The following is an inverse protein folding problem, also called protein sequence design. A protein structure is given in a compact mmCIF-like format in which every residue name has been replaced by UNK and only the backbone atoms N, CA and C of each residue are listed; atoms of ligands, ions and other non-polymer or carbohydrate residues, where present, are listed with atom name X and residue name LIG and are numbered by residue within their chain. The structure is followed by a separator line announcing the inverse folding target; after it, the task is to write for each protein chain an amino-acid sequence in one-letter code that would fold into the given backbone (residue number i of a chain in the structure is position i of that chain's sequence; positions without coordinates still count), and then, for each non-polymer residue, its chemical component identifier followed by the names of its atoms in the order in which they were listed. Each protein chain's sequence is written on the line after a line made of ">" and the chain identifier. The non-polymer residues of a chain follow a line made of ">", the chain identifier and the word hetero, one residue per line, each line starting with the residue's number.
data_IF_458299688352
#
_entry.id   IF_458299688352
#
_cell.length_a   1.000
_cell.length_b   1.000
_cell.length_c   1.000
_cell.angle_alpha   90.00
_cell.angle_beta   90.00
_cell.angle_gamma   90.00
#
_symmetry.space_group_name_H-M   'P 1'
#
loop_
_entity.id
_entity.type
_entity.pdbx_description
1 polymer ?
#
# COMPACT_ATOMS: atom_id res chain seq x y z
N UNK A 1 -11.66 -28.66 -24.42
CA UNK A 1 -11.87 -28.57 -22.98
C UNK A 1 -12.40 -27.23 -22.14
N UNK A 2 -13.55 -26.83 -23.06
CA UNK A 2 -14.05 -25.29 -22.61
C UNK A 2 -14.68 -25.12 -21.41
N UNK A 3 -13.84 -24.27 -20.47
CA UNK A 3 -14.25 -23.99 -18.94
C UNK A 3 -15.60 -22.93 -19.35
N UNK A 4 -16.54 -23.11 -19.12
CA UNK A 4 -17.71 -22.04 -18.94
C UNK A 4 -17.50 -20.80 -18.21
N UNK A 5 -17.66 -19.61 -18.72
CA UNK A 5 -17.70 -18.12 -17.92
C UNK A 5 -18.68 -17.88 -16.68
N UNK A 6 -17.83 -17.51 -15.75
CA UNK A 6 -18.57 -17.76 -13.98
C UNK A 6 -19.33 -16.38 -14.95
N UNK A 7 -20.51 -15.90 -14.23
CA UNK A 7 -21.81 -15.78 -14.27
C UNK A 7 -21.75 -14.63 -12.99
N UNK A 8 -21.71 -13.38 -12.94
CA UNK A 8 -22.04 -12.31 -11.71
C UNK A 8 -23.32 -12.64 -11.54
N UNK A 9 -23.69 -13.24 -10.47
CA UNK A 9 -25.14 -12.83 -9.81
C UNK A 9 -25.46 -11.52 -9.04
N UNK A 10 -26.24 -10.50 -9.50
CA UNK A 10 -26.30 -9.56 -8.30
C UNK A 10 -27.20 -9.95 -7.42
N UNK A 11 -27.01 -9.08 -6.57
CA UNK A 11 -27.35 -9.41 -4.87
C UNK A 11 -28.92 -8.89 -5.11
N UNK A 12 -30.10 -9.24 -4.19
CA UNK A 12 -31.14 -9.12 -4.37
C UNK A 12 -31.68 -7.70 -3.89
N UNK A 13 -32.09 -6.68 -4.29
CA UNK A 13 -32.86 -5.25 -3.47
C UNK A 13 -33.89 -5.28 -2.25
N UNK A 14 -33.63 -5.15 -1.28
CA UNK A 14 -34.49 -5.06 -0.26
C UNK A 14 -34.60 -3.48 -0.51
N UNK A 15 -36.09 -3.27 -0.75
CA UNK A 15 -37.04 -2.29 -0.24
C UNK A 15 -36.83 -1.05 0.13
N UNK A 16 -37.16 -0.34 -0.36
CA UNK A 16 -36.61 1.29 -0.31
C UNK A 16 -37.77 1.85 0.43
N UNK A 17 -37.97 1.85 2.14
CA UNK A 17 -38.61 2.07 3.05
C UNK A 17 -38.90 3.79 3.18
N UNK A 18 -39.74 4.50 2.61
CA UNK A 18 -40.02 6.01 2.15
C UNK A 18 -39.91 6.70 3.50
N UNK A 19 -38.69 6.98 3.97
CA UNK A 19 -38.59 8.02 5.46
C UNK A 19 -39.53 9.36 5.21
N UNK A 20 -40.63 9.02 5.22
CA UNK A 20 -41.58 11.07 5.54
C UNK A 20 -40.29 11.94 6.02
N UNK A 21 -40.17 12.77 5.34
CA UNK A 21 -39.76 14.06 5.83
C UNK A 21 -40.20 14.45 6.77
N UNK A 22 -40.04 14.82 8.08
CA UNK A 22 -40.59 15.62 9.16
C UNK A 22 -39.51 16.39 9.64
N UNK A 23 -39.23 17.98 9.32
CA UNK A 23 -38.76 18.90 9.86
C UNK A 23 -38.00 18.37 10.97
N UNK A 24 -36.80 18.68 11.44
CA UNK A 24 -36.17 19.35 12.33
C UNK A 24 -34.52 19.37 12.47
N UNK A 25 -34.16 20.95 12.27
CA UNK A 25 -33.05 21.29 12.13
C UNK A 25 -32.04 20.26 12.79
N UNK A 26 -31.20 19.62 11.52
CA UNK A 26 -30.10 18.79 11.99
C UNK A 26 -28.91 20.06 12.23
N UNK A 27 -28.33 20.14 13.55
CA UNK A 27 -26.97 20.57 14.06
C UNK A 27 -26.16 20.00 13.14
N UNK A 28 -24.66 20.83 12.69
CA UNK A 28 -23.65 20.12 12.26
C UNK A 28 -23.38 18.30 12.67
N UNK A 29 -23.34 17.80 11.42
CA UNK A 29 -23.70 16.63 11.22
C UNK A 29 -22.37 15.87 12.22
N UNK A 30 -22.55 15.73 13.68
CA UNK A 30 -21.41 14.93 14.58
C UNK A 30 -21.50 13.65 14.06
N UNK A 31 -20.61 13.45 12.74
CA UNK A 31 -19.97 12.07 12.65
C UNK A 31 -19.57 11.33 13.52
N UNK A 32 -20.27 10.02 13.41
CA UNK A 32 -19.99 8.86 14.76
C UNK A 32 -18.58 8.83 15.09
N UNK A 33 -17.85 9.24 14.30
CA UNK A 33 -15.93 8.92 14.36
C UNK A 33 -15.31 10.53 14.03
N UNK A 34 -16.08 11.45 15.15
CA UNK A 34 -15.72 12.97 14.81
C UNK A 34 -14.40 12.53 15.65
N UNK A 35 -14.01 12.41 16.93
CA UNK A 35 -12.91 11.88 17.65
C UNK A 35 -11.93 11.36 16.99
N UNK A 36 -12.21 9.81 16.28
CA UNK A 36 -11.34 9.13 15.69
C UNK A 36 -10.56 10.07 14.25
N UNK A 37 -11.72 10.95 13.56
CA UNK A 37 -11.38 11.62 12.36
C UNK A 37 -9.89 12.95 13.04
N UNK A 38 -10.54 13.38 14.37
CA UNK A 38 -9.82 14.50 14.91
C UNK A 38 -8.02 13.98 15.22
N UNK A 39 -8.02 12.49 15.49
CA UNK A 39 -7.04 11.82 15.73
C UNK A 39 -6.11 11.52 14.58
N UNK A 40 -6.91 11.22 13.14
CA UNK A 40 -5.77 11.19 12.11
C UNK A 40 -5.11 12.07 11.78
N UNK A 41 -6.74 13.26 11.67
CA UNK A 41 -6.19 14.91 11.46
C UNK A 41 -4.38 15.02 12.22
N UNK A 42 -4.46 14.91 13.56
CA UNK A 42 -4.01 15.39 14.45
C UNK A 42 -2.47 14.57 14.29
N UNK A 43 -2.50 13.08 13.47
CA UNK A 43 -1.57 12.32 13.12
C UNK A 43 -0.85 12.02 11.64
N UNK A 44 -1.47 13.14 10.96
CA UNK A 44 -1.61 12.52 9.56
C UNK A 44 0.55 12.95 9.16
N UNK A 45 1.34 14.21 10.21
CA UNK A 45 2.55 14.51 9.70
C UNK A 45 3.47 12.89 10.01
N UNK A 46 3.10 12.48 10.85
CA UNK A 46 3.40 10.98 11.14
C UNK A 46 3.19 10.32 10.08
N UNK A 47 1.78 10.03 9.29
CA UNK A 47 1.67 8.85 8.18
C UNK A 47 2.90 9.38 7.03
N UNK A 48 2.65 10.84 6.78
CA UNK A 48 3.48 10.89 5.63
C UNK A 48 4.96 11.25 5.81
N UNK A 49 5.55 10.37 7.13
CA UNK A 49 6.81 10.26 7.53
C UNK A 49 7.55 9.01 7.26
N UNK A 50 6.14 8.41 7.30
CA UNK A 50 6.20 6.68 7.09
C UNK A 50 6.24 6.72 5.79
N UNK A 51 4.98 7.04 5.18
CA UNK A 51 5.43 7.07 3.53
C UNK A 51 6.89 7.12 2.90
N UNK A 52 7.10 9.17 3.19
CA UNK A 52 8.34 9.21 2.49
C UNK A 52 9.63 8.07 2.71
N UNK A 53 9.47 7.15 3.47
CA UNK A 53 10.56 6.58 4.02
C UNK A 53 10.33 5.29 3.02
N UNK A 54 9.10 4.99 3.12
CA UNK A 54 8.86 4.16 1.92
C UNK A 54 9.12 4.38 0.66
N UNK A 55 8.69 5.69 0.58
CA UNK A 55 9.08 6.06 -1.07
C UNK A 55 10.32 6.06 -1.29
N UNK A 56 11.54 6.90 -0.34
CA UNK A 56 13.03 6.33 -0.28
C UNK A 56 13.54 5.50 -1.09
N UNK A 57 13.03 4.38 -0.28
CA UNK A 57 13.62 2.33 -0.34
C UNK A 57 13.03 2.52 -1.44
N UNK A 58 11.75 2.41 -2.07
CA UNK A 58 10.97 1.80 -2.84
C UNK A 58 10.42 2.23 -4.41
N UNK A 59 11.04 3.39 -4.56
CA UNK A 59 10.36 4.33 -5.67
C UNK A 59 9.53 4.69 -6.13
N UNK A 60 8.71 4.16 -5.32
CA UNK A 60 6.57 4.84 -5.60
C UNK A 60 6.86 5.69 -4.91
N UNK A 61 5.44 6.47 -5.95
CA UNK A 61 5.38 7.99 -5.68
C UNK A 61 5.00 8.06 -4.26
N UNK A 62 4.90 8.96 -3.60
CA UNK A 62 4.88 9.37 -2.13
C UNK A 62 3.59 9.45 -1.64
N UNK A 63 2.70 10.11 -2.88
CA UNK A 63 1.54 10.65 -2.80
C UNK A 63 0.56 9.47 -2.33
N UNK A 64 0.85 8.50 -3.02
CA UNK A 64 0.12 7.05 -3.15
C UNK A 64 0.26 6.19 -1.83
N UNK A 65 1.81 6.33 -1.28
CA UNK A 65 2.24 5.65 -0.47
C UNK A 65 1.40 6.27 1.22
N UNK A 66 1.55 8.18 0.87
CA UNK A 66 0.88 8.80 1.96
C UNK A 66 -0.87 8.77 1.90
N UNK A 67 -1.63 8.04 0.68
CA UNK A 67 -3.18 7.70 1.32
C UNK A 67 -3.10 6.41 1.47
N UNK A 68 -2.01 5.38 1.20
CA UNK A 68 -1.65 3.86 1.94
C UNK A 68 -1.61 4.37 3.77
N UNK A 69 -0.70 5.01 3.60
CA UNK A 69 -0.40 5.26 5.08
C UNK A 69 -1.35 6.06 6.27
N UNK A 70 -2.59 7.06 5.17
CA UNK A 70 -3.35 7.48 6.13
C UNK A 70 -5.21 6.95 6.25
N UNK A 71 -4.98 5.64 5.29
CA UNK A 71 -6.02 5.00 5.28
C UNK A 71 -5.36 3.56 6.76
N UNK A 72 -4.06 3.31 6.83
CA UNK A 72 -4.06 2.60 7.94
C UNK A 72 -4.02 3.30 9.05
N UNK A 73 -3.64 4.92 9.65
CA UNK A 73 -4.22 5.97 10.46
C UNK A 73 -5.81 5.56 10.65
N UNK A 74 -6.27 6.12 9.82
CA UNK A 74 -7.48 6.14 10.03
C UNK A 74 -8.54 4.60 10.65
N UNK A 75 -8.04 3.79 10.40
CA UNK A 75 -8.30 1.95 10.42
C UNK A 75 -7.59 2.17 12.08
N UNK A 76 -6.12 2.88 12.33
CA UNK A 76 -6.00 2.69 13.85
C UNK A 76 -6.89 3.62 14.74
N UNK A 77 -7.26 4.81 14.23
CA UNK A 77 -8.03 5.79 15.28
C UNK A 77 -9.48 5.44 15.76
N UNK A 78 -10.25 4.72 14.76
CA UNK A 78 -11.27 3.74 14.90
C UNK A 78 -11.55 3.21 15.69
N UNK A 79 -10.38 2.17 15.86
CA UNK A 79 -10.15 0.92 16.66
C UNK A 79 -9.61 1.31 18.34
N UNK A 80 -8.79 2.91 18.30
CA UNK A 80 -8.33 3.32 19.46
C UNK A 80 -9.24 3.26 20.93
N UNK A 81 -9.08 2.56 22.08
CA UNK A 81 -9.52 3.03 22.71
C UNK A 81 -8.90 3.70 23.79
N UNK A 82 -8.68 5.14 24.81
CA UNK A 82 -8.01 5.58 25.12
C UNK A 82 -8.49 5.18 26.45
N UNK A 83 -9.80 4.62 26.95
CA UNK A 83 -10.20 4.46 28.62
C UNK A 83 -9.70 3.09 28.86
N UNK A 84 -8.83 2.20 27.86
CA UNK A 84 -8.30 1.29 28.02
C UNK A 84 -6.71 1.27 28.99
N UNK A 85 -6.54 0.49 29.84
CA UNK A 85 -5.45 0.48 30.85
C UNK A 85 -4.45 0.68 29.93
N UNK A 86 -3.41 1.81 30.55
CA UNK A 86 -2.19 2.35 29.83
C UNK A 86 -2.07 2.57 28.89
N UNK A 87 -3.62 2.63 28.33
CA UNK A 87 -3.24 3.86 26.99
C UNK A 87 -3.87 5.33 27.29
N UNK A 88 -2.98 6.65 26.17
CA UNK A 88 -3.36 7.55 26.65
C UNK A 88 -3.09 8.34 25.02
N UNK A 89 -3.62 9.35 24.60
CA UNK A 89 -3.32 9.98 23.54
C UNK A 89 -1.61 9.84 23.04
N UNK A 90 -0.74 9.93 23.88
CA UNK A 90 0.88 10.12 23.50
C UNK A 90 1.40 8.83 23.02
N UNK A 91 0.52 8.20 23.70
CA UNK A 91 0.55 6.33 22.98
C UNK A 91 -0.18 6.27 21.73
N UNK A 92 -0.71 7.11 21.30
CA UNK A 92 -1.54 6.47 20.18
C UNK A 92 -0.25 6.41 19.00
N UNK A 93 0.58 6.70 18.34
CA UNK A 93 1.38 6.40 17.39
C UNK A 93 1.84 5.12 17.24
N UNK A 94 1.85 4.44 18.46
CA UNK A 94 3.30 3.13 19.01
C UNK A 94 1.79 2.30 18.75
N UNK A 95 0.62 2.76 19.06
CA UNK A 95 -0.47 1.42 18.29
C UNK A 95 -0.75 2.13 17.11
N UNK A 96 -0.24 3.47 16.48
CA UNK A 96 -0.96 2.86 15.19
C UNK A 96 0.31 2.59 14.08
N UNK A 97 1.63 2.57 14.32
CA UNK A 97 2.51 1.94 13.27
C UNK A 97 2.24 0.77 12.41
N UNK A 98 1.91 0.06 13.07
CA UNK A 98 1.80 -1.37 12.66
C UNK A 98 0.61 -1.21 11.46
N UNK A 99 -0.49 -0.16 11.84
CA UNK A 99 -2.31 -0.32 11.29
C UNK A 99 -0.96 0.70 9.51
N UNK A 100 -0.38 1.61 9.95
CA UNK A 100 0.33 2.61 8.74
C UNK A 100 1.53 1.96 8.07
N UNK A 101 2.00 0.96 8.88
CA UNK A 101 3.02 -0.18 8.07
C UNK A 101 2.39 -1.27 6.86
N UNK A 102 1.36 -1.49 7.76
CA UNK A 102 0.72 -2.66 6.95
C UNK A 102 -0.13 -2.34 5.65
N UNK A 103 -0.45 -1.12 5.52
CA UNK A 103 -1.19 -0.49 4.38
C UNK A 103 0.02 -0.56 3.50
N UNK A 104 1.07 0.13 3.93
CA UNK A 104 2.25 0.31 2.19
C UNK A 104 2.63 -0.94 2.19
N UNK A 105 2.73 -2.08 3.16
CA UNK A 105 3.52 -3.26 2.48
C UNK A 105 2.41 -4.09 2.18
N UNK A 106 1.25 -4.30 2.47
CA UNK A 106 0.26 -5.05 2.05
C UNK A 106 0.25 -4.49 -0.08
N UNK A 107 0.17 -2.90 0.37
CA UNK A 107 0.06 -2.32 -1.43
C UNK A 107 1.20 -2.75 -2.28
N UNK A 108 2.62 -2.61 -1.43
CA UNK A 108 3.84 -3.05 -2.45
C UNK A 108 4.40 -4.50 -2.21
N UNK A 109 3.97 -5.42 -1.51
CA UNK A 109 3.71 -6.66 -1.83
C UNK A 109 2.82 -7.57 -2.81
N UNK A 110 1.47 -6.42 -2.87
CA UNK A 110 0.54 -6.85 -4.16
C UNK A 110 0.41 -6.17 -5.13
N UNK A 111 0.48 -5.21 -4.65
CA UNK A 111 0.63 -4.06 -6.21
C UNK A 111 1.56 -3.20 -6.70
N UNK A 112 2.75 -3.60 -6.18
CA UNK A 112 3.90 -2.46 -6.09
C UNK A 112 4.52 -2.37 -7.15
N UNK A 113 4.52 -3.75 -8.23
CA UNK A 113 5.10 -4.19 -9.28
C UNK A 113 4.21 -4.10 -10.40
N UNK A 114 4.25 -3.38 -11.57
CA UNK A 114 3.55 -2.95 -12.54
C UNK A 114 3.80 -4.27 -13.44
N UNK A 115 5.09 -5.23 -13.15
CA UNK A 115 5.08 -6.53 -13.67
C UNK A 115 5.19 -7.61 -12.54
N UNK A 116 4.44 -8.82 -12.24
CA UNK A 116 4.54 -9.76 -11.06
C UNK A 116 6.06 -10.36 -11.50
N UNK A 117 6.26 -10.29 -10.69
CA UNK A 117 7.84 -11.11 -10.36
C UNK A 117 7.83 -12.54 -9.25
N UNK A 118 7.67 -13.30 -9.64
CA UNK A 118 7.83 -14.82 -8.67
C UNK A 118 8.18 -14.53 -7.37
N UNK A 119 7.42 -14.70 -5.86
CA UNK A 119 7.87 -14.59 -4.83
C UNK A 119 9.37 -15.24 -4.45
N UNK A 120 9.26 -16.48 -4.82
CA UNK A 120 11.03 -17.24 -5.10
C UNK A 120 12.09 -16.21 -5.05
N UNK A 121 11.59 -15.46 -6.51
CA UNK A 121 12.81 -15.14 -7.13
C UNK A 121 13.17 -13.43 -6.43
N UNK A 122 11.77 -12.81 -6.19
CA UNK A 122 12.24 -11.78 -5.24
C UNK A 122 12.65 -11.89 -3.35
N UNK A 123 12.86 -12.90 -3.12
CA UNK A 123 13.47 -13.71 -2.20
C UNK A 123 14.80 -13.76 -2.22
N UNK A 124 14.98 -14.61 -2.88
CA UNK A 124 16.65 -14.78 -3.45
C UNK A 124 17.24 -13.63 -3.93
N UNK A 125 16.77 -12.43 -4.80
CA UNK A 125 17.37 -11.13 -4.85
C UNK A 125 17.22 -10.25 -3.78
N UNK A 126 16.41 -10.50 -2.63
CA UNK A 126 16.54 -9.32 -1.37
C UNK A 126 18.04 -10.11 -0.91
N UNK A 127 17.59 -11.55 -0.80
CA UNK A 127 18.77 -12.15 0.30
C UNK A 127 20.63 -11.57 -0.59
N UNK A 128 20.53 -11.84 -1.72
CA UNK A 128 21.94 -11.32 -2.63
C UNK A 128 22.04 -10.22 -1.99
N UNK A 129 21.01 -9.53 -2.27
CA UNK A 129 21.60 -7.57 -1.93
C UNK A 129 21.96 -7.47 -0.60
N UNK A 130 21.25 -8.26 0.30
CA UNK A 130 22.29 -8.71 1.91
C UNK A 130 23.26 -8.72 1.94
N UNK A 131 23.94 -9.51 1.21
CA UNK A 131 25.30 -10.25 0.91
C UNK A 131 26.29 -9.04 -0.11
N UNK A 132 25.44 -8.58 -0.60
CA UNK A 132 26.03 -6.99 -1.38
C UNK A 132 26.74 -6.32 -0.30
N UNK A 133 25.94 -5.71 0.83
CA UNK A 133 26.09 -4.73 1.50
C UNK A 133 26.70 -5.39 3.06
N UNK A 134 26.99 -6.35 3.01
CA UNK A 134 27.55 -7.27 3.43
C UNK A 134 29.23 -6.99 3.74
N UNK A 135 29.43 -6.88 2.13
CA UNK A 135 30.61 -6.97 1.31
C UNK A 135 31.20 -8.04 0.63
N UNK A 136 29.98 -9.51 0.13
CA UNK A 136 30.21 -10.34 -0.60
C UNK A 136 30.19 -9.64 -1.90
N UNK A 137 31.29 -10.71 -2.23
CA UNK A 137 31.80 -9.91 -3.84
C UNK A 137 30.88 -10.31 -4.74
N UNK A 138 30.49 -9.89 -5.89
CA UNK A 138 29.29 -10.55 -6.69
C UNK A 138 29.17 -11.21 -7.80
N UNK A 139 29.87 -12.27 -7.52
CA UNK A 139 30.31 -13.19 -8.73
C UNK A 139 30.19 -14.21 -7.62
N UNK A 140 30.54 -14.47 -5.84
CA UNK A 140 30.13 -15.56 -5.15
C UNK A 140 29.09 -15.79 -4.95
N UNK A 141 28.02 -14.73 -5.16
CA UNK A 141 26.42 -14.57 -4.28
C UNK A 141 25.87 -15.77 -5.07
N UNK A 142 25.30 -15.98 -6.53
CA UNK A 142 24.86 -16.82 -6.86
C UNK A 142 25.38 -18.69 -6.00
N UNK A 143 26.24 -18.83 -6.16
CA UNK A 143 26.88 -20.04 -5.72
C UNK A 143 26.44 -20.13 -4.10
N UNK A 144 26.90 -19.12 -3.46
CA UNK A 144 26.13 -19.22 -2.24
C UNK A 144 24.53 -19.49 -1.97
N UNK A 145 23.72 -18.93 -2.82
CA UNK A 145 22.32 -18.74 -2.86
C UNK A 145 22.11 -19.88 -3.85
N UNK A 146 22.29 -21.14 -4.18
CA UNK A 146 22.17 -22.47 -4.78
C UNK A 146 21.82 -22.16 -6.07
N UNK A 147 22.26 -21.22 -6.96
CA UNK A 147 21.66 -20.50 -7.78
C UNK A 147 23.12 -20.87 -8.92
N UNK A 148 22.29 -20.64 -10.53
CA UNK A 148 23.40 -20.81 -11.30
C UNK A 148 23.66 -19.12 -11.72
N UNK A 149 25.00 -18.56 -12.42
CA UNK A 149 25.26 -17.56 -12.94
C UNK A 149 23.59 -17.01 -14.02
N UNK A 150 23.36 -17.73 -14.41
CA UNK A 150 22.67 -17.68 -15.32
C UNK A 150 21.42 -16.72 -15.03
N UNK A 151 21.21 -18.19 -14.24
CA UNK A 151 19.49 -17.97 -13.26
C UNK A 151 19.66 -17.42 -12.62
N UNK A 152 20.68 -16.62 -12.09
CA UNK A 152 20.70 -15.23 -10.86
C UNK A 152 20.91 -14.10 -12.04
N UNK A 153 21.13 -14.01 -13.33
CA UNK A 153 21.54 -12.97 -14.03
C UNK A 153 19.46 -12.62 -14.43
N UNK A 154 19.14 -13.58 -14.49
CA UNK A 154 17.24 -13.45 -14.87
C UNK A 154 16.51 -12.93 -13.91
N UNK A 155 16.80 -13.19 -12.56
CA UNK A 155 16.79 -13.18 -11.11
C UNK A 155 16.82 -11.59 -10.88
N UNK A 156 17.83 -11.24 -11.39
CA UNK A 156 18.95 -9.86 -10.72
C UNK A 156 17.77 -8.57 -12.06
N UNK A 157 17.64 -9.51 -13.44
CA UNK A 157 17.17 -8.35 -14.27
C UNK A 157 15.68 -7.93 -14.28
N UNK A 158 14.65 -9.22 -13.80
CA UNK A 158 13.34 -9.36 -13.61
C UNK A 158 13.33 -8.37 -12.36
N UNK A 159 13.98 -8.51 -11.25
CA UNK A 159 13.55 -7.71 -10.12
C UNK A 159 14.26 -6.71 -10.04
N UNK A 160 14.97 -5.95 -11.16
CA UNK A 160 15.36 -4.60 -11.34
C UNK A 160 15.39 -3.63 -11.87
N UNK A 161 13.95 -4.06 -12.92
CA UNK A 161 12.71 -3.06 -13.70
C UNK A 161 12.57 -1.90 -12.81
N UNK A 162 12.44 -1.03 -13.36
CA UNK A 162 12.48 0.22 -12.96
C UNK A 162 10.96 0.48 -14.51
N UNK A 163 10.15 1.00 -14.14
CA UNK A 163 9.00 1.66 -15.10
C UNK A 163 9.27 3.08 -14.59
N UNK A 164 9.49 3.19 -16.61
CA UNK A 164 9.72 5.29 -16.67
C UNK A 164 8.49 5.34 -17.30
N UNK A 165 7.91 6.69 -17.25
CA UNK A 165 6.87 6.97 -18.03
C UNK A 165 7.42 7.85 -19.32
N UNK A 166 6.70 7.49 -20.61
CA UNK A 166 7.27 7.73 -21.56
C UNK A 166 6.35 8.66 -22.09
N UNK A 167 6.74 10.34 -22.47
CA UNK A 167 5.72 11.52 -22.52
C UNK A 167 4.78 10.80 -24.23
N UNK A 168 3.78 10.66 -23.98
CA UNK A 168 3.12 10.22 -25.28
C UNK A 168 3.22 11.84 -25.95
N UNK A 169 3.68 12.12 -27.66
CA UNK A 169 3.48 13.40 -27.79
C UNK A 169 2.11 12.85 -28.49
N UNK A 170 1.61 13.94 -28.44
CA UNK A 170 0.09 14.40 -28.33
C UNK A 170 0.45 14.07 -30.43
N UNK A 171 -0.60 13.23 -31.10
CA UNK A 171 -0.58 13.05 -32.56
C UNK A 171 -0.97 13.98 -32.99
N UNK A 172 -0.24 15.37 -33.88
CA UNK A 172 -0.83 16.21 -34.64
C UNK A 172 -2.62 16.11 -35.33
N UNK A 173 -3.50 16.73 -34.89
CA UNK A 173 -4.30 16.56 -35.10
C UNK A 173 -4.85 17.26 -36.59
N UNK A 174 -4.24 17.46 -37.42
CA UNK A 174 -4.24 17.86 -38.96
C UNK A 174 -3.88 16.88 -40.09
N UNK A 175 -5.13 16.24 -40.03
CA UNK A 175 -5.91 15.43 -40.73
C UNK A 175 -7.11 15.19 -41.30
N UNK A 176 -7.59 16.21 -41.14
CA UNK A 176 -9.18 16.08 -42.03
C UNK A 176 -9.21 16.96 -42.83
#
# INVERSE_FOLDING_TARGET
>A
MNTPPHAHRPRPQQATARVTTSGRARGPLRSPHAVADALVVEHLPFAAKVAANYARRTGHPKEDLEQLAAIGLIKASRRYDIHRPGRSPNHFIAYARPFVNGEITHYLRDKGFLISVPGRWRELHARGQKLLREGTPADQIPSLLGVSLERWVEISAACAVRVVAMAVREADPELE
#
